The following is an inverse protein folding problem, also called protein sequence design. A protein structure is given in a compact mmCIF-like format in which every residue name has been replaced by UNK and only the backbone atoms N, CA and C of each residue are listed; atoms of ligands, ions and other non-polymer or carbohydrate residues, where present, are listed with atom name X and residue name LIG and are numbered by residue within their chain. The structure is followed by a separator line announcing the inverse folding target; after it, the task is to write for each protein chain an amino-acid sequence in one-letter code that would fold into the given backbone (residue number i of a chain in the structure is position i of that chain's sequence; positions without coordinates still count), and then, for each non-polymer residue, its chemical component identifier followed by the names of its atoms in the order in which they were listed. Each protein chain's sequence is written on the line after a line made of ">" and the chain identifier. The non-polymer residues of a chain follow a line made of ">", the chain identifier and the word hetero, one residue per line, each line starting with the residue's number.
data_IF_477587872748
#
_entry.id   IF_477587872748
#
_cell.length_a   1.000
_cell.length_b   1.000
_cell.length_c   1.000
_cell.angle_alpha   90.00
_cell.angle_beta   90.00
_cell.angle_gamma   90.00
#
_symmetry.space_group_name_H-M   'P 1'
#
loop_
_entity.id
_entity.type
_entity.pdbx_description
1 polymer ?
#
# COMPACT_ATOMS: atom_id res chain seq x y z
N UNK A 1 -18.49 9.50 25.87
CA UNK A 1 -17.51 9.92 25.62
C UNK A 1 -16.83 8.75 24.56
N UNK A 2 -16.88 8.71 23.04
CA UNK A 2 -16.00 8.22 22.78
C UNK A 2 -14.63 8.46 22.12
N UNK A 3 -13.56 7.65 22.35
CA UNK A 3 -11.93 7.45 22.59
C UNK A 3 -11.98 7.46 20.86
N UNK A 4 -11.53 8.38 19.89
CA UNK A 4 -11.79 8.84 18.77
C UNK A 4 -9.86 8.44 18.83
N UNK A 5 -9.65 7.33 18.80
CA UNK A 5 -8.58 6.69 18.29
C UNK A 5 -8.24 7.45 17.32
N UNK A 6 -6.88 8.33 16.71
CA UNK A 6 -6.47 8.51 16.47
C UNK A 6 -5.67 7.94 15.20
N UNK A 7 -5.71 8.11 14.01
CA UNK A 7 -5.31 7.52 13.18
C UNK A 7 -3.59 7.17 13.04
N UNK A 8 -3.23 8.73 13.57
CA UNK A 8 -2.08 8.98 13.52
C UNK A 8 -0.78 7.85 14.14
N UNK A 9 -1.52 6.72 14.89
CA UNK A 9 -0.84 5.58 15.63
C UNK A 9 -1.10 4.39 15.74
N UNK A 10 -1.79 4.28 14.52
CA UNK A 10 -1.74 2.70 13.96
C UNK A 10 -0.80 2.00 13.51
N UNK A 11 0.10 1.29 13.89
CA UNK A 11 1.46 0.88 13.59
C UNK A 11 0.32 -0.20 13.08
N UNK A 12 0.85 -0.40 11.06
CA UNK A 12 0.89 -1.55 10.37
C UNK A 12 2.03 -2.97 11.05
N UNK A 13 1.57 -3.84 10.60
CA UNK A 13 2.12 -5.16 10.95
C UNK A 13 2.06 -6.27 9.14
N UNK A 14 2.48 -6.98 9.28
CA UNK A 14 3.08 -8.00 8.27
C UNK A 14 1.60 -8.63 7.76
N UNK A 15 0.43 -8.55 9.20
CA UNK A 15 -0.60 -9.55 8.96
C UNK A 15 -1.53 -8.72 8.60
N UNK A 16 -1.49 -7.38 8.04
CA UNK A 16 -2.24 -6.33 7.35
C UNK A 16 -2.00 -6.00 6.11
N UNK A 17 -1.12 -6.80 5.23
CA UNK A 17 -0.54 -6.57 4.27
C UNK A 17 -1.84 -7.36 2.83
N UNK A 18 -2.43 -8.60 3.15
CA UNK A 18 -3.20 -8.91 2.36
C UNK A 18 -4.83 -8.01 2.40
N UNK A 19 -5.43 -7.50 4.11
CA UNK A 19 -5.76 -6.26 4.00
C UNK A 19 -5.95 -4.93 3.04
N UNK A 20 -4.53 -4.25 3.23
CA UNK A 20 -4.25 -3.07 2.26
C UNK A 20 -4.15 -4.08 1.11
N UNK A 21 -3.81 -4.86 0.49
CA UNK A 21 -3.76 -5.23 -0.88
C UNK A 21 -5.39 -5.20 -1.23
N UNK A 22 -6.00 -6.19 -0.49
CA UNK A 22 -7.73 -6.28 -1.10
C UNK A 22 -8.30 -4.70 -1.77
N UNK A 23 -7.63 -3.45 -0.61
CA UNK A 23 -8.30 -1.95 -1.21
C UNK A 23 -7.56 -1.94 -2.02
N UNK A 24 -6.40 -1.69 -2.64
CA UNK A 24 -5.37 -1.87 -3.55
C UNK A 24 -6.21 -1.88 -4.22
N UNK A 25 -6.45 -3.29 -4.67
CA UNK A 25 -6.50 -3.85 -5.59
C UNK A 25 -7.82 -3.60 -6.39
N UNK A 26 -8.96 -2.45 -5.69
CA UNK A 26 -9.79 -1.99 -6.37
C UNK A 26 -9.67 -0.99 -6.80
N UNK A 27 -8.23 -0.34 -6.71
CA UNK A 27 -8.07 0.68 -7.58
C UNK A 27 -7.70 0.68 -8.80
N UNK A 28 -8.16 0.59 -9.91
CA UNK A 28 -7.53 0.46 -11.02
C UNK A 28 -7.18 1.68 -11.70
N UNK A 29 -6.84 2.83 -11.69
CA UNK A 29 -5.65 3.95 -11.41
C UNK A 29 -4.54 3.18 -11.25
N UNK A 30 -4.17 2.80 -10.02
CA UNK A 30 -3.52 2.21 -8.83
C UNK A 30 -2.29 1.13 -9.81
N UNK A 31 -3.56 0.10 -10.08
CA UNK A 31 -2.66 -0.80 -10.64
C UNK A 31 -2.14 -0.69 -12.22
N UNK A 32 -2.63 0.59 -13.28
CA UNK A 32 -1.94 0.82 -14.05
C UNK A 32 -0.94 1.93 -13.87
N UNK A 33 -1.21 2.34 -12.91
CA UNK A 33 0.40 2.90 -12.55
C UNK A 33 0.75 2.58 -11.50
N UNK A 34 1.13 1.45 -11.21
CA UNK A 34 1.85 0.51 -10.45
C UNK A 34 3.54 0.78 -9.98
N UNK A 35 3.89 0.99 -11.22
CA UNK A 35 5.31 1.91 -10.93
C UNK A 35 5.35 3.12 -9.94
N UNK A 36 4.62 3.97 -10.36
CA UNK A 36 4.44 5.16 -9.25
C UNK A 36 4.37 4.51 -7.85
N UNK A 37 3.78 3.97 -7.13
CA UNK A 37 3.21 3.13 -6.49
C UNK A 37 4.64 2.54 -6.03
N UNK A 38 5.24 2.25 -6.64
CA UNK A 38 6.78 1.69 -5.97
C UNK A 38 7.79 2.48 -5.89
N UNK A 39 7.57 3.45 -6.88
CA UNK A 39 8.29 4.77 -6.34
C UNK A 39 8.03 5.49 -5.30
N UNK A 40 6.63 5.86 -5.28
CA UNK A 40 6.05 6.73 -3.47
C UNK A 40 6.82 4.94 -2.50
N UNK A 41 6.90 4.48 -2.39
CA UNK A 41 7.63 3.47 -1.60
C UNK A 41 8.98 3.13 -1.59
N UNK A 42 9.63 3.55 -2.34
CA UNK A 42 11.30 3.73 -2.32
C UNK A 42 11.63 2.71 -2.58
N UNK A 43 10.88 1.54 -4.22
CA UNK A 43 11.61 0.73 -4.28
C UNK A 43 12.69 0.89 -5.19
N UNK A 44 13.72 -0.15 -5.01
CA UNK A 44 14.98 -0.14 -5.97
C UNK A 44 14.38 -0.32 -7.60
N UNK A 45 15.32 0.66 -8.36
CA UNK A 45 15.38 0.23 -10.15
C UNK A 45 15.37 -1.38 -10.24
N UNK A 46 16.12 -2.30 -9.52
CA UNK A 46 16.45 -3.37 -9.80
C UNK A 46 15.59 -4.07 -9.44
N UNK A 47 14.70 -3.69 -8.30
CA UNK A 47 13.52 -4.39 -8.26
C UNK A 47 12.22 -4.20 -8.87
N UNK A 48 12.16 -3.18 -9.10
CA UNK A 48 11.04 -2.94 -10.31
C UNK A 48 11.21 -3.76 -11.63
N UNK A 49 12.78 -3.42 -12.14
CA UNK A 49 13.29 -3.96 -13.31
C UNK A 49 12.69 -6.13 -13.58
N UNK A 50 12.94 -6.27 -11.90
CA UNK A 50 12.92 -7.75 -11.54
C UNK A 50 10.96 -7.98 -11.86
N UNK A 51 10.01 -7.26 -11.26
CA UNK A 51 8.90 -7.45 -11.28
C UNK A 51 8.37 -7.45 -12.36
N UNK A 52 8.95 -5.72 -13.51
CA UNK A 52 8.27 -5.50 -15.01
C UNK A 52 8.09 -7.02 -15.76
N UNK A 53 9.58 -7.78 -15.35
CA UNK A 53 9.91 -9.14 -16.69
C UNK A 53 9.53 -9.98 -15.93
N UNK A 54 8.92 -10.35 -14.22
CA UNK A 54 7.88 -11.04 -13.77
C UNK A 54 6.31 -11.02 -14.67
N UNK A 55 5.94 -9.70 -14.56
CA UNK A 55 4.58 -9.49 -15.15
C UNK A 55 4.50 -9.79 -17.06
N UNK A 56 5.39 -9.17 -17.50
CA UNK A 56 5.33 -9.72 -18.72
C UNK A 56 5.87 -11.34 -19.19
N UNK A 57 6.31 -12.07 -18.07
CA UNK A 57 6.53 -13.26 -18.21
C UNK A 57 5.39 -13.83 -17.97
N UNK A 58 4.37 -14.08 -17.49
CA UNK A 58 3.18 -13.83 -16.68
C UNK A 58 3.74 -14.89 -15.22
N UNK A 59 4.46 -14.87 -14.86
CA UNK A 59 4.89 -14.85 -13.20
C UNK A 59 4.81 -14.19 -12.26
N UNK A 60 4.68 -13.09 -12.53
CA UNK A 60 3.95 -12.07 -11.59
C UNK A 60 2.99 -11.13 -11.67
N UNK A 61 1.85 -11.27 -10.56
CA UNK A 61 0.70 -10.14 -10.81
C UNK A 61 1.05 -8.88 -10.07
N UNK A 62 -0.11 -7.86 -10.65
CA UNK A 62 0.41 -6.49 -9.52
C UNK A 62 -0.11 -6.87 -8.63
N UNK A 63 -1.20 -7.24 -7.87
CA UNK A 63 -1.05 -7.56 -6.34
C UNK A 63 -0.05 -8.16 -5.55
N UNK A 64 0.47 -9.11 -6.83
CA UNK A 64 2.12 -9.37 -6.11
C UNK A 64 3.23 -8.88 -5.81
N UNK A 65 3.36 -7.84 -6.91
CA UNK A 65 4.45 -7.19 -6.68
C UNK A 65 4.02 -5.92 -5.62
N UNK A 66 2.61 -5.19 -5.13
CA UNK A 66 2.45 -4.55 -3.89
C UNK A 66 2.63 -5.44 -3.16
N UNK A 67 2.48 -6.78 -3.08
CA UNK A 67 2.49 -7.47 -1.75
C UNK A 67 4.00 -7.41 -1.56
N UNK A 68 4.79 -7.57 -2.09
CA UNK A 68 6.55 -7.93 -1.74
C UNK A 68 6.85 -6.26 -1.33
N UNK A 69 6.39 -5.24 -1.52
CA UNK A 69 6.67 -3.80 -1.45
C UNK A 69 5.98 -3.30 -0.17
N UNK A 70 5.13 -3.49 0.25
CA UNK A 70 4.42 -3.37 1.00
C UNK A 70 4.99 -4.62 2.53
N UNK A 71 5.33 -5.51 2.27
CA UNK A 71 5.92 -6.27 2.98
C UNK A 71 7.32 -5.60 3.32
N UNK A 72 8.27 -5.53 2.59
CA UNK A 72 9.52 -4.54 2.87
C UNK A 72 9.19 -3.12 3.35
N UNK A 73 8.08 -2.46 2.88
CA UNK A 73 8.03 -1.53 3.32
C UNK A 73 7.67 -1.28 5.04
N UNK A 74 6.52 -1.92 5.08
CA UNK A 74 5.97 -2.24 6.65
C UNK A 74 6.77 -2.78 7.46
N UNK A 75 7.75 -3.18 7.34
CA UNK A 75 9.15 -3.61 8.40
C UNK A 75 9.50 -2.39 9.17
N UNK A 76 9.87 -0.80 8.82
CA UNK A 76 10.26 -0.29 8.94
C UNK A 76 9.37 0.48 10.20
N UNK A 77 8.47 0.16 11.21
CA UNK A 77 7.57 0.66 12.01
C UNK A 77 6.61 2.05 11.65
N UNK A 78 6.29 1.83 10.21
CA UNK A 78 5.20 2.49 9.50
C UNK A 78 3.72 2.15 9.99
N UNK A 79 2.74 3.58 10.00
CA UNK A 79 1.89 3.63 10.16
C UNK A 79 0.88 3.73 9.10
N UNK A 80 -0.40 3.42 9.26
CA UNK A 80 -1.79 3.57 8.71
C UNK A 80 -1.52 4.89 7.95
N UNK A 81 -1.71 6.27 8.45
CA UNK A 81 -1.39 7.19 8.14
C UNK A 81 -0.31 7.87 7.02
N UNK A 82 1.00 6.90 8.40
CA UNK A 82 2.35 7.19 6.75
C UNK A 82 1.83 6.68 5.51
N UNK A 83 1.18 5.54 5.04
CA UNK A 83 0.73 4.73 3.61
C UNK A 83 -0.59 6.35 3.05
N UNK A 84 -1.58 6.24 4.04
CA UNK A 84 -2.19 6.96 3.61
C UNK A 84 -1.95 8.88 3.18
N UNK A 85 -0.89 9.31 3.65
CA UNK A 85 -0.03 10.57 3.08
C UNK A 85 0.62 10.08 2.04
N UNK A 86 1.00 9.60 2.01
CA UNK A 86 1.47 9.27 0.68
C UNK A 86 1.19 8.76 -0.51
N UNK A 87 0.03 8.23 -0.19
CA UNK A 87 -0.94 7.96 -1.42
C UNK A 87 -2.43 9.32 -1.52
N UNK A 88 -2.46 9.72 -0.74
CA UNK A 88 -3.01 11.16 -0.56
C UNK A 88 -2.02 12.32 -1.64
N UNK A 89 -0.88 12.46 -1.21
CA UNK A 89 0.49 13.27 -1.83
C UNK A 89 0.42 13.03 -3.88
N UNK A 90 0.55 11.65 -3.63
CA UNK A 90 0.41 10.98 -5.12
C UNK A 90 -1.00 11.37 -5.66
N UNK A 91 -2.16 11.77 -5.13
CA UNK A 91 -3.34 11.99 -6.04
C UNK A 91 -4.44 10.41 -6.03
N UNK A 92 -4.15 9.37 -4.83
CA UNK A 92 -4.65 8.44 -4.67
C UNK A 92 -5.76 8.59 -3.58
N UNK A 93 -6.32 9.87 -3.52
CA UNK A 93 -7.10 10.10 -2.25
C UNK A 93 -8.02 9.32 -1.59
N UNK A 94 -8.79 8.08 -2.95
CA UNK A 94 -10.06 7.55 -2.49
C UNK A 94 -9.28 6.18 -1.60
N UNK A 95 -7.87 5.92 -2.03
CA UNK A 95 -7.44 4.76 -1.75
C UNK A 95 -7.15 4.88 -0.26
N UNK A 96 -6.19 6.26 -0.29
CA UNK A 96 -6.06 6.73 0.97
C UNK A 96 -6.78 6.50 1.94
N UNK A 97 -8.39 7.50 1.66
CA UNK A 97 -9.33 7.31 2.48
C UNK A 97 -9.96 5.92 2.97
N UNK A 98 -10.03 5.25 1.72
CA UNK A 98 -10.71 3.75 2.56
C UNK A 98 -9.70 2.93 3.32
N UNK A 99 -7.87 3.31 2.93
CA UNK A 99 -7.19 2.64 4.09
C UNK A 99 -7.50 2.94 5.47
N UNK A 100 -7.35 4.26 5.48
CA UNK A 100 -7.83 5.03 6.92
C UNK A 100 -9.17 4.55 7.54
N UNK A 101 -9.92 4.39 6.84
CA UNK A 101 -11.78 3.96 7.17
C UNK A 101 -11.58 2.52 7.39
N UNK A 102 -10.60 1.66 6.79
CA UNK A 102 -10.77 0.22 7.46
C UNK A 102 -10.18 -0.03 8.32
N UNK A 103 -9.11 0.56 8.98
CA UNK A 103 -8.79 0.58 9.93
C UNK A 103 -8.93 1.01 11.35
N UNK A 104 -9.92 2.49 11.06
CA UNK A 104 -10.35 3.16 12.00
C UNK A 104 -11.57 2.01 12.70
N UNK A 105 -12.31 1.68 11.77
CA UNK A 105 -13.68 0.45 12.53
C UNK A 105 -13.25 -0.56 13.05
N UNK A 106 -12.67 -1.15 12.91
CA UNK A 106 -11.47 -2.05 13.65
C UNK A 106 -11.06 -2.24 15.21
N UNK A 107 -10.89 -0.73 15.95
CA UNK A 107 -10.33 -0.21 16.58
C UNK A 107 -11.24 0.48 17.84
#
# INVERSE_FOLDING_TARGET
>A
MASSISTAQILLKGTDVPKLINIIDKDMHLLKNWEDFCDLLAASNSDKLSWRRGINSGNMTYSGVFKEILVGWIANDRTVENLAELLDAAGYKMTARHIREAFVEEH
#
